data_IF_308265961811
#
_entry.id   IF_308265961811
#
_cell.length_a   1.000
_cell.length_b   1.000
_cell.length_c   1.000
_cell.angle_alpha   90.00
_cell.angle_beta   90.00
_cell.angle_gamma   90.00
#
_symmetry.space_group_name_H-M   'P 1'
#
loop_
_entity.id
_entity.type
_entity.pdbx_description
1 polymer ?
#
# COMPACT_ATOMS: atom_id res chain seq x y z
N UNK A 1 -14.11 -5.44 14.86
CA UNK A 1 -13.42 -6.71 14.29
C UNK A 1 -12.37 -6.80 13.76
N UNK A 2 -11.50 -7.49 13.62
CA UNK A 2 -9.98 -7.67 13.82
C UNK A 2 -9.96 -7.28 12.50
N UNK A 3 -8.40 -6.70 11.89
CA UNK A 3 -8.48 -5.80 10.95
C UNK A 3 -7.73 -7.25 9.63
N UNK A 4 -7.23 -8.47 10.81
CA UNK A 4 -6.95 -9.50 9.99
C UNK A 4 -7.77 -10.21 9.14
N UNK A 5 -9.27 -10.24 8.98
CA UNK A 5 -10.15 -10.40 8.81
C UNK A 5 -10.60 -10.33 7.15
N UNK A 6 -9.77 -8.92 7.09
CA UNK A 6 -9.83 -8.41 5.86
C UNK A 6 -9.07 -8.02 4.96
N UNK A 7 -7.20 -9.20 5.28
CA UNK A 7 -6.29 -9.11 4.32
C UNK A 7 -6.54 -10.01 3.14
N UNK A 8 -7.06 -11.04 3.39
CA UNK A 8 -7.63 -11.48 2.32
C UNK A 8 -8.30 -11.27 0.85
N UNK A 9 -9.51 -10.66 1.69
CA UNK A 9 -10.21 -9.78 0.58
C UNK A 9 -9.49 -8.69 -0.26
N UNK A 10 -9.14 -7.62 0.69
CA UNK A 10 -7.93 -6.65 0.19
C UNK A 10 -6.92 -7.15 -0.75
N UNK A 11 -6.13 -8.27 -0.60
CA UNK A 11 -5.28 -8.71 -1.29
C UNK A 11 -5.67 -9.12 -2.74
N UNK A 12 -7.05 -9.99 -2.90
CA UNK A 12 -7.87 -10.64 -3.84
C UNK A 12 -7.92 -9.20 -4.88
N UNK A 13 -8.78 -7.88 -4.07
CA UNK A 13 -9.46 -6.83 -4.94
C UNK A 13 -8.09 -6.01 -5.83
N UNK A 14 -7.00 -6.23 -5.01
CA UNK A 14 -5.92 -5.20 -5.42
C UNK A 14 -5.46 -5.83 -6.00
N UNK A 15 -5.33 -7.02 -6.34
CA UNK A 15 -4.68 -8.08 -7.35
C UNK A 15 -5.17 -8.09 -8.61
N UNK A 16 -6.64 -7.73 -8.65
CA UNK A 16 -7.71 -7.52 -9.64
C UNK A 16 -7.17 -6.54 -10.31
N UNK A 17 -7.09 -5.10 -9.49
CA UNK A 17 -6.92 -3.94 -10.27
C UNK A 17 -5.81 -4.02 -10.58
N UNK A 18 -4.97 -4.40 -10.23
CA UNK A 18 -3.44 -4.76 -10.90
C UNK A 18 -3.58 -5.10 -12.42
N UNK A 19 -4.81 -6.43 -12.00
CA UNK A 19 -4.68 -7.34 -13.83
C UNK A 19 -5.65 -6.76 -14.32
N UNK A 20 -6.39 -6.02 -14.34
CA UNK A 20 -7.10 -4.81 -14.67
C UNK A 20 -6.28 -3.78 -15.61
N UNK A 21 -5.40 -3.30 -15.01
CA UNK A 21 -4.53 -2.76 -15.59
C UNK A 21 -3.44 -3.29 -16.43
N UNK A 22 -3.62 -4.51 -16.80
CA UNK A 22 -2.40 -5.22 -17.37
C UNK A 22 -1.37 -5.50 -16.42
N UNK A 23 -1.13 -5.39 -15.41
CA UNK A 23 0.23 -5.58 -14.57
C UNK A 23 -0.56 -6.93 -14.03
N UNK A 24 0.79 -7.94 -14.16
CA UNK A 24 0.71 -9.35 -12.68
C UNK A 24 1.22 -8.92 -11.55
N UNK A 25 0.27 -8.58 -10.80
CA UNK A 25 0.61 -8.59 -8.98
C UNK A 25 0.82 -9.69 -8.49
N UNK A 26 1.60 -9.91 -7.32
CA UNK A 26 1.77 -10.81 -6.66
C UNK A 26 1.75 -10.21 -5.16
N UNK A 27 0.86 -10.40 -4.36
CA UNK A 27 0.58 -10.00 -3.05
C UNK A 27 0.71 -11.59 -2.39
N UNK A 28 1.22 -10.81 -0.49
CA UNK A 28 0.90 -11.94 0.39
C UNK A 28 0.49 -11.07 1.83
N UNK A 29 0.27 -11.64 2.55
CA UNK A 29 -0.24 -11.09 4.03
C UNK A 29 0.91 -11.63 4.74
N UNK A 30 1.66 -10.62 5.22
CA UNK A 30 3.04 -10.95 6.07
C UNK A 30 2.46 -10.35 7.33
N UNK A 31 1.41 -9.53 7.81
CA UNK A 31 1.43 -9.60 9.14
C UNK A 31 1.64 -10.39 9.86
N UNK A 32 1.27 -11.54 9.52
CA UNK A 32 1.41 -12.92 9.99
C UNK A 32 2.36 -13.99 9.70
N UNK A 33 3.04 -14.14 8.25
CA UNK A 33 3.73 -15.50 8.10
C UNK A 33 5.30 -14.85 7.76
N UNK A 34 5.58 -13.78 7.75
CA UNK A 34 6.66 -13.18 7.34
C UNK A 34 6.56 -12.90 5.59
N UNK A 35 8.27 -12.52 5.33
CA UNK A 35 8.26 -12.62 3.84
C UNK A 35 8.71 -14.45 3.34
N UNK A 36 8.07 -14.48 2.41
CA UNK A 36 8.38 -15.80 1.47
C UNK A 36 9.29 -15.36 1.05
N UNK A 37 10.62 -16.62 0.43
CA UNK A 37 11.83 -16.75 -0.15
C UNK A 37 11.57 -16.09 -1.66
N UNK A 38 10.35 -15.98 -2.35
CA UNK A 38 9.83 -15.38 -3.36
C UNK A 38 9.68 -14.23 -3.24
N UNK A 39 9.34 -13.65 -2.24
CA UNK A 39 8.95 -12.09 -1.84
C UNK A 39 10.44 -11.24 -1.94
N UNK A 40 11.49 -12.55 -0.56
CA UNK A 40 12.82 -12.03 -0.69
C UNK A 40 13.31 -11.65 -2.01
N UNK A 41 13.63 -12.57 -3.02
CA UNK A 41 14.34 -12.67 -4.18
C UNK A 41 13.91 -11.11 -4.96
N UNK A 42 12.71 -10.33 -4.64
CA UNK A 42 12.31 -9.33 -5.20
C UNK A 42 12.42 -8.50 -4.72
N UNK A 43 13.04 -7.98 -3.66
CA UNK A 43 13.78 -7.16 -2.50
C UNK A 43 15.14 -6.83 -3.14
N UNK A 44 15.60 -5.41 -3.70
CA UNK A 44 16.54 -5.20 -4.04
C UNK A 44 17.74 -5.81 -3.13
N UNK A 45 18.71 -6.15 -3.25
CA UNK A 45 19.75 -6.83 -2.20
C UNK A 45 20.21 -5.65 -1.75
N UNK A 46 20.23 -4.36 -1.54
CA UNK A 46 20.50 -3.43 -0.85
C UNK A 46 19.25 -3.41 0.08
N UNK A 47 18.59 -3.48 0.10
CA UNK A 47 16.98 -3.41 0.75
C UNK A 47 16.83 -4.38 1.73
N UNK A 48 17.65 -5.86 2.09
CA UNK A 48 17.29 -7.15 2.61
C UNK A 48 17.61 -6.35 4.22
N UNK A 49 19.09 -5.07 4.20
CA UNK A 49 19.15 -4.76 5.43
C UNK A 49 17.43 -4.32 6.32
N UNK A 50 16.72 -3.62 5.86
CA UNK A 50 15.89 -2.56 6.38
C UNK A 50 15.07 -3.13 7.16
N UNK A 51 15.25 -5.54 6.78
CA UNK A 51 14.05 -5.89 7.76
C UNK A 51 14.70 -6.34 9.15
N UNK A 52 16.57 -5.77 8.74
CA UNK A 52 17.03 -5.84 10.89
C UNK A 52 16.86 -5.37 11.34
N UNK A 53 16.59 -4.32 10.95
CA UNK A 53 16.13 -2.67 11.88
C UNK A 53 14.85 -2.07 11.87
N UNK A 54 13.82 -2.43 11.17
CA UNK A 54 12.62 -2.32 10.95
C UNK A 54 11.96 -2.46 12.11
N UNK A 55 12.18 -4.03 12.28
CA UNK A 55 11.23 -4.89 13.61
C UNK A 55 9.58 -5.34 12.79
N UNK A 56 8.92 -4.71 12.38
CA UNK A 56 7.86 -4.30 12.11
C UNK A 56 7.73 -4.87 10.32
N UNK A 57 6.51 -5.23 9.89
CA UNK A 57 6.39 -5.65 8.64
C UNK A 57 4.90 -4.89 8.36
N UNK A 58 5.05 -4.33 6.86
CA UNK A 58 3.77 -4.27 6.43
C UNK A 58 2.68 -5.18 6.14
N UNK A 59 1.15 -5.17 6.40
CA UNK A 59 -0.17 -5.82 6.45
C UNK A 59 0.71 -7.04 5.70
N UNK A 60 0.07 -6.41 4.42
CA UNK A 60 0.51 -7.07 2.87
C UNK A 60 2.13 -6.46 2.43
N UNK A 61 2.92 -7.34 1.78
CA UNK A 61 3.60 -6.73 0.95
C UNK A 61 3.57 -7.62 -0.47
N UNK A 62 4.62 -7.23 -1.26
CA UNK A 62 4.17 -7.44 -2.67
C UNK A 62 5.28 -6.76 -3.81
N UNK A 63 4.79 -7.51 -5.12
CA UNK A 63 5.11 -6.94 -5.94
C UNK A 63 4.73 -6.83 -7.83
N UNK A 64 4.95 -6.35 -8.44
CA UNK A 64 4.43 -6.34 -9.74
C UNK A 64 5.76 -6.73 -10.29
N UNK A 65 5.19 -7.74 -12.02
CA UNK A 65 6.12 -7.95 -12.37
C UNK A 65 6.38 -7.18 -13.81
N UNK A 66 7.81 -6.50 -13.58
CA UNK A 66 8.04 -5.64 -14.56
C UNK A 66 8.96 -6.58 -15.91
N UNK A 67 9.50 -5.75 -17.08
CA UNK A 67 10.24 -6.82 -17.71
C UNK A 67 11.98 -6.74 -17.55
N UNK A 68 11.90 -5.38 -16.70
CA UNK A 68 13.39 -5.69 -16.26
C UNK A 68 14.27 -5.82 -14.67
N UNK A 69 12.80 -5.05 -13.93
CA UNK A 69 13.04 -5.15 -12.29
C UNK A 69 11.43 -5.32 -12.24
N UNK A 70 11.42 -5.66 -10.66
CA UNK A 70 9.63 -6.02 -10.34
C UNK A 70 10.02 -4.56 -9.16
N UNK A 71 8.35 -4.00 -9.27
CA UNK A 71 8.33 -3.11 -8.60
C UNK A 71 7.72 -3.16 -7.17
N UNK A 72 7.88 -2.84 -6.33
CA UNK A 72 7.39 -3.37 -4.76
C UNK A 72 6.20 -2.49 -4.53
N UNK A 73 5.25 -3.15 -4.02
CA UNK A 73 3.78 -2.58 -3.63
C UNK A 73 3.42 -3.35 -1.82
N UNK A 74 3.60 -2.07 -0.86
CA UNK A 74 3.18 -2.35 0.52
C UNK A 74 2.09 -1.41 0.89
N UNK A 75 1.50 -2.46 1.38
CA UNK A 75 0.21 -2.28 2.21
C UNK A 75 -0.21 -2.40 3.33
N UNK A 76 -0.58 -1.58 4.51
CA UNK A 76 -1.01 -0.81 5.54
C UNK A 76 -2.81 -0.72 5.49
N UNK A 77 -2.96 -1.69 6.24
CA UNK A 77 -4.46 -1.67 6.79
C UNK A 77 -4.65 -1.28 8.29
N UNK A 78 -5.40 -0.48 8.36
CA UNK A 78 -6.41 0.14 9.60
C UNK A 78 -8.05 -0.26 9.86
N UNK A 79 -8.51 -0.12 11.28
CA UNK A 79 -9.93 -0.64 11.11
C UNK A 79 -10.19 0.85 10.91
N UNK A 80 -9.51 1.98 11.69
CA UNK A 80 -9.95 3.49 11.35
C UNK A 80 -8.71 4.15 11.76
N UNK A 81 -8.54 5.67 10.56
CA UNK A 81 -7.37 6.09 11.42
C UNK A 81 -7.64 6.95 12.77
N UNK A 82 -7.08 6.92 13.73
CA UNK A 82 -7.03 7.16 15.26
C UNK A 82 -5.97 8.08 15.14
N UNK A 83 -4.53 8.16 14.57
CA UNK A 83 -3.96 8.74 15.00
C UNK A 83 -2.79 8.91 13.46
N UNK A 84 -1.86 9.80 13.48
CA UNK A 84 -0.99 10.67 12.62
C UNK A 84 -0.04 9.28 12.47
N UNK A 85 0.18 8.56 13.56
CA UNK A 85 1.36 7.54 13.25
C UNK A 85 0.69 6.43 12.57
N UNK A 86 -0.50 5.99 12.44
CA UNK A 86 -1.27 5.20 11.44
C UNK A 86 -0.78 5.80 9.89
N UNK A 87 -1.26 6.73 9.83
CA UNK A 87 -0.13 7.41 8.28
C UNK A 87 1.05 6.94 7.87
N UNK A 88 1.76 7.60 8.90
CA UNK A 88 3.06 7.41 8.95
C UNK A 88 3.65 5.77 8.69
N UNK A 89 3.12 4.87 9.18
CA UNK A 89 3.72 3.39 9.25
C UNK A 89 3.23 3.03 8.34
N UNK A 90 2.36 3.43 7.69
CA UNK A 90 2.34 2.95 5.73
C UNK A 90 3.26 3.87 5.04
N UNK A 91 3.11 4.81 4.82
CA UNK A 91 4.01 5.70 4.34
C UNK A 91 5.95 4.89 4.75
N UNK A 92 5.95 4.81 6.08
CA UNK A 92 7.38 4.39 6.74
C UNK A 92 7.95 3.21 5.65
N UNK A 93 6.84 2.22 5.47
CA UNK A 93 6.75 1.03 4.57
C UNK A 93 7.36 1.68 3.67
N UNK A 94 6.28 2.36 2.91
CA UNK A 94 6.70 2.66 0.72
C UNK A 94 8.13 2.92 0.97
N UNK A 95 8.55 4.13 1.94
CA UNK A 95 9.79 5.17 1.39
C UNK A 95 10.93 4.49 1.96
N UNK A 96 11.01 3.44 3.01
CA UNK A 96 11.84 2.38 3.00
C UNK A 96 12.42 1.40 2.46
N UNK A 97 11.00 0.65 1.74
CA UNK A 97 10.87 0.00 0.89
C UNK A 97 11.40 0.11 -1.00
N UNK A 98 11.06 1.67 -0.54
CA UNK A 98 10.81 2.31 -2.75
C UNK A 98 9.81 1.52 -3.16
N UNK A 99 8.59 1.32 -2.55
CA UNK A 99 7.58 0.62 -3.34
C UNK A 99 7.51 1.57 -4.12
N UNK A 100 7.40 1.48 -5.42
CA UNK A 100 6.49 1.72 -6.31
C UNK A 100 4.88 2.44 -6.07
N UNK A 101 4.31 1.36 -5.13
CA UNK A 101 2.93 1.32 -4.87
C UNK A 101 2.77 1.20 -3.18
N UNK A 102 2.26 2.56 -2.90
CA UNK A 102 1.86 2.33 -1.29
C UNK A 102 0.53 2.87 -0.92
N UNK A 103 -0.16 1.52 -0.35
CA UNK A 103 -1.41 2.11 -0.01
C UNK A 103 -1.53 1.89 1.38
N UNK A 104 -2.49 3.02 2.30
CA UNK A 104 -3.13 2.50 3.45
C UNK A 104 -4.32 3.00 3.40
N UNK A 105 -4.90 1.43 3.61
CA UNK A 105 -6.23 0.72 3.44
C UNK A 105 -7.18 1.01 4.82
N UNK A 106 -8.33 1.94 4.82
CA UNK A 106 -9.11 2.47 5.82
C UNK A 106 -10.50 0.74 6.01
N UNK A 107 -11.18 0.46 7.40
CA UNK A 107 -12.29 -0.40 6.89
C UNK A 107 -13.31 0.39 6.90
N UNK A 108 -13.39 1.79 8.20
CA UNK A 108 -14.29 2.70 8.49
C UNK A 108 -13.60 4.02 7.78
N UNK A 109 -14.98 4.67 6.94
CA UNK A 109 -14.07 5.85 6.34
C UNK A 109 -13.66 6.66 6.63
N UNK A 110 -12.50 6.96 5.82
CA UNK A 110 -11.80 8.45 5.69
C UNK A 110 -11.95 9.65 6.68
N UNK A 111 -11.75 9.68 7.66
CA UNK A 111 -12.24 11.14 8.55
C UNK A 111 -12.03 12.61 7.48
N UNK A 112 -12.89 12.87 7.72
CA UNK A 112 -12.54 14.17 6.91
C UNK A 112 -11.75 15.43 7.06
N UNK A 113 -11.40 15.14 9.03
CA UNK A 113 -10.89 15.52 9.59
C UNK A 113 -8.93 15.41 8.99
N UNK A 114 -8.93 14.17 8.94
CA UNK A 114 -7.47 13.66 8.13
C UNK A 114 -7.36 13.75 6.54
N UNK A 115 -8.68 14.12 6.06
CA UNK A 115 -8.63 14.46 4.30
C UNK A 115 -8.06 15.76 4.43
N UNK A 116 -8.69 17.01 5.12
CA UNK A 116 -8.31 18.07 5.31
C UNK A 116 -6.88 18.42 5.74
N UNK A 117 -6.82 17.50 6.67
CA UNK A 117 -4.88 17.74 7.56
C UNK A 117 -4.39 17.49 5.93
N UNK A 118 -3.99 16.48 5.58
CA UNK A 118 -3.21 16.00 4.39
C UNK A 118 -3.59 16.85 3.46
N UNK A 119 -4.63 18.19 2.73
CA UNK A 119 -4.27 18.89 1.87
C UNK A 119 -4.17 19.72 2.21
N UNK A 120 -3.87 20.36 3.62
CA UNK A 120 -3.53 21.78 4.47
C UNK A 120 -1.86 21.51 4.62
N UNK A 121 -1.35 19.79 4.59
CA UNK A 121 0.15 19.53 4.98
C UNK A 121 0.96 18.26 4.00
N UNK A 122 0.93 18.74 2.49
CA UNK A 122 1.10 17.83 2.18
C UNK A 122 1.87 16.56 2.14
N UNK A 123 2.43 17.29 3.01
CA UNK A 123 4.41 16.25 2.96
C UNK A 123 3.45 15.15 4.07
N UNK A 124 2.61 14.67 4.61
CA UNK A 124 1.78 13.94 5.16
C UNK A 124 1.40 12.57 4.41
N UNK A 125 0.83 13.08 2.95
CA UNK A 125 0.18 11.91 2.33
C UNK A 125 1.57 11.86 1.26
N UNK A 126 2.64 12.66 1.19
CA UNK A 126 3.29 12.33 0.02
C UNK A 126 4.64 12.14 0.54
N UNK A 127 4.79 10.54 -0.26
CA UNK A 127 5.59 9.76 0.59
C UNK A 127 7.66 10.91 -0.65
N UNK A 128 8.47 10.78 0.20
CA UNK A 128 10.02 11.45 -0.37
C UNK A 128 10.10 10.67 -1.85
N UNK A 129 9.89 9.41 -2.32
CA UNK A 129 10.25 8.80 -2.94
C UNK A 129 8.71 8.60 -3.94
N UNK A 130 7.95 9.66 -3.88
CA UNK A 130 6.96 10.05 -5.12
C UNK A 130 7.49 10.38 -6.42
N UNK A 131 7.14 10.82 -7.56
CA UNK A 131 7.32 10.71 -8.69
C UNK A 131 5.77 10.56 -9.53
N UNK A 132 6.29 10.94 -10.87
CA UNK A 132 5.09 10.75 -12.07
C UNK A 132 5.01 9.32 -12.11
N UNK A 133 5.59 8.05 -11.68
CA UNK A 133 5.35 6.81 -11.30
C UNK A 133 5.04 6.23 -10.25
N UNK A 134 5.11 6.34 -9.41
CA UNK A 134 4.84 6.33 -7.96
C UNK A 134 3.84 6.87 -7.04
N UNK A 135 2.93 6.24 -5.99
CA UNK A 135 2.28 6.77 -5.73
C UNK A 135 2.06 6.35 -3.95
N UNK A 136 1.46 6.56 -2.85
CA UNK A 136 1.00 6.55 -1.96
C UNK A 136 -0.25 7.02 -1.83
N UNK A 137 -1.02 6.69 -1.25
CA UNK A 137 -2.27 6.74 -1.66
C UNK A 137 -3.20 6.16 -0.52
N UNK A 138 -4.07 6.69 -0.14
CA UNK A 138 -5.43 6.19 1.30
C UNK A 138 -6.45 6.01 0.53
N UNK A 139 -6.76 4.74 1.26
CA UNK A 139 -8.58 4.14 0.21
C UNK A 139 -9.72 3.72 1.09
N UNK A 140 -11.04 4.10 0.98
CA UNK A 140 -11.59 2.92 1.90
C UNK A 140 -11.83 1.47 1.31
N UNK A 141 -11.71 0.66 2.14
CA UNK A 141 -12.52 -0.86 1.83
C UNK A 141 -13.85 -0.95 2.53
N UNK A 142 -14.65 -0.90 1.56
CA UNK A 142 -16.06 -1.44 2.08
C UNK A 142 -16.13 -2.46 2.44
N UNK A 143 -16.69 -2.84 3.64
CA UNK A 143 -16.71 -3.93 3.96
C UNK A 143 -18.05 -5.30 3.61
N UNK A 144 -18.98 -4.44 3.12
CA UNK A 144 -20.41 -4.77 2.73
C UNK A 144 -20.29 -5.38 1.45
N UNK A 145 -19.90 -4.53 0.27
CA UNK A 145 -19.53 -5.08 -0.78
C UNK A 145 -18.23 -5.19 -1.30
N UNK A 146 -17.34 -5.54 -0.47
CA UNK A 146 -15.48 -5.67 -0.76
C UNK A 146 -15.09 -4.88 -1.90
N UNK A 147 -15.38 -3.96 -2.09
CA UNK A 147 -15.29 -2.99 -2.78
C UNK A 147 -14.36 -2.38 -2.75
N UNK A 148 -13.18 -1.12 -3.16
CA UNK A 148 -12.95 0.14 -2.97
C UNK A 148 -13.35 1.23 -3.34
N UNK A 149 -14.06 1.91 -2.82
CA UNK A 149 -15.10 3.16 -2.73
C UNK A 149 -14.74 4.93 -1.96
N UNK A 150 -13.87 4.87 -1.57
CA UNK A 150 -12.85 6.17 -1.12
C UNK A 150 -11.60 6.65 -1.22
N UNK A 151 -11.21 6.85 -2.54
CA UNK A 151 -9.69 7.10 -3.01
C UNK A 151 -9.38 8.18 -2.51
N UNK A 152 -8.71 8.87 -1.73
CA UNK A 152 -7.58 10.04 -1.36
C UNK A 152 -6.35 10.30 -1.89
N UNK A 153 -6.24 11.58 -2.61
CA UNK A 153 -7.02 12.08 -3.03
C UNK A 153 -7.57 12.01 -4.32
N UNK A 154 -6.72 11.00 -5.31
CA UNK A 154 -7.31 10.33 -6.69
C UNK A 154 -6.60 9.37 -6.74
N UNK A 155 -7.87 8.45 -7.51
CA UNK A 155 -7.80 6.90 -7.65
C UNK A 155 -6.84 6.94 -8.61
N UNK A 156 -5.16 5.93 -8.20
CA UNK A 156 -4.64 5.93 -9.18
C UNK A 156 -4.44 5.19 -10.28
N UNK A 157 -5.82 4.16 -10.02
CA UNK A 157 -6.17 3.17 -11.09
C UNK A 157 -7.03 3.63 -12.10
N UNK A 158 -7.31 5.07 -12.27
CA UNK A 158 -7.91 5.61 -13.44
C UNK A 158 -7.21 7.03 -13.88
N UNK A 159 -5.75 6.58 -13.13
CA UNK A 159 -4.28 7.99 -13.63
C UNK A 159 -3.84 7.42 -14.79
N UNK A 160 -3.46 7.30 -16.00
CA UNK A 160 -3.03 6.67 -16.92
C UNK A 160 -1.34 6.99 -16.54
N UNK A 161 -0.85 7.73 -15.90
CA UNK A 161 0.50 8.18 -15.85
C UNK A 161 1.23 6.96 -15.30
N UNK A 162 0.28 6.86 -14.04
CA UNK A 162 0.97 5.37 -13.12
C UNK A 162 1.31 4.06 -13.66
N UNK A 163 0.61 4.07 -14.69
CA UNK A 163 0.79 2.79 -16.05
C UNK A 163 1.66 2.38 -16.64
N UNK A 164 2.04 3.38 -17.30
CA UNK A 164 3.43 3.59 -18.03
C UNK A 164 4.61 3.04 -17.32
#
# INVERSE_FOLDING_TARGET
MSEANFYQPIKEQLEELFRNRGKQAYLEITATKGLSEKLKQKIPQNREIIFVFLKKKPDLFGFVEGQYSSDLITVEVKEKIGKLDDIYQAKLYKEVFDARYGFLITIEPIPEEIKRLCKNTYSILHSSVDSIYRFFVMVQFDKESGQFVDWFEKNPFVEEHYWK
#
